data_IF_210000644358
#
_entry.id   IF_210000644358
#
_cell.length_a   1.000
_cell.length_b   1.000
_cell.length_c   1.000
_cell.angle_alpha   90.00
_cell.angle_beta   90.00
_cell.angle_gamma   90.00
#
_symmetry.space_group_name_H-M   'P 1'
#
loop_
_entity.id
_entity.type
_entity.pdbx_description
1 polymer ?
#
# COMPACT_ATOMS: atom_id res chain seq x y z
N UNK A 1 -52.76 53.59 15.19
CA UNK A 1 -53.10 53.06 14.50
C UNK A 1 -52.74 51.28 14.56
N UNK A 2 -53.84 50.72 14.31
CA UNK A 2 -52.86 48.97 14.19
C UNK A 2 -52.28 48.63 13.07
N UNK A 3 -52.57 49.40 11.84
CA UNK A 3 -51.76 48.79 10.63
C UNK A 3 -50.69 49.06 11.15
N UNK A 4 -50.20 50.17 11.30
CA UNK A 4 -48.53 50.44 11.80
C UNK A 4 -47.52 49.81 13.06
N UNK A 5 -48.74 48.96 13.83
CA UNK A 5 -47.89 48.48 14.89
C UNK A 5 -48.03 46.63 14.32
N UNK A 6 -48.74 46.66 13.12
CA UNK A 6 -48.89 44.99 12.46
C UNK A 6 -47.53 45.33 11.62
N UNK A 7 -47.27 46.24 11.08
CA UNK A 7 -46.40 46.50 9.81
C UNK A 7 -44.63 46.48 10.43
N UNK A 8 -44.80 47.13 11.61
CA UNK A 8 -43.81 47.38 13.15
C UNK A 8 -42.97 46.07 13.39
N UNK A 9 -44.06 44.93 13.63
CA UNK A 9 -44.29 43.68 14.41
C UNK A 9 -43.42 42.60 13.20
N UNK A 10 -44.04 43.05 11.60
CA UNK A 10 -43.57 41.97 10.88
C UNK A 10 -42.80 42.37 10.02
N UNK A 11 -41.93 43.53 10.46
CA UNK A 11 -40.22 43.76 10.24
C UNK A 11 -39.82 43.76 10.96
N UNK A 12 -40.04 43.35 12.76
CA UNK A 12 -39.51 42.80 13.67
C UNK A 12 -39.00 41.47 13.15
N UNK A 13 -40.21 40.48 12.92
CA UNK A 13 -40.23 39.28 12.54
C UNK A 13 -39.11 38.85 11.79
N UNK A 14 -39.29 40.14 10.90
CA UNK A 14 -38.58 39.62 9.64
C UNK A 14 -36.68 39.67 9.47
N UNK A 15 -36.51 40.60 10.82
CA UNK A 15 -35.06 40.86 11.01
C UNK A 15 -34.77 40.24 11.88
N UNK A 16 -35.98 39.31 12.96
CA UNK A 16 -35.37 38.07 13.42
C UNK A 16 -35.13 36.82 12.54
N UNK A 17 -35.94 36.56 12.05
CA UNK A 17 -35.42 35.57 10.86
C UNK A 17 -34.53 35.46 10.03
N UNK A 18 -34.23 36.54 9.29
CA UNK A 18 -32.72 37.46 8.96
C UNK A 18 -31.51 37.07 9.68
N UNK A 19 -31.97 37.52 10.82
CA UNK A 19 -30.42 37.17 11.62
C UNK A 19 -30.21 36.01 12.49
N UNK A 20 -31.55 34.73 12.55
CA UNK A 20 -31.82 33.69 12.98
C UNK A 20 -30.71 33.02 11.77
N UNK A 21 -31.12 32.93 10.47
CA UNK A 21 -30.29 32.59 9.31
C UNK A 21 -28.83 32.83 8.71
N UNK A 22 -28.42 33.73 9.05
CA UNK A 22 -27.25 34.73 9.21
C UNK A 22 -26.62 33.93 10.56
N UNK A 23 -26.69 33.69 11.68
CA UNK A 23 -26.09 32.73 12.31
C UNK A 23 -26.26 31.23 12.25
N UNK A 24 -26.83 30.72 11.23
CA UNK A 24 -26.45 29.39 11.07
C UNK A 24 -25.97 29.15 9.62
N UNK A 25 -25.21 29.91 8.62
CA UNK A 25 -24.59 30.28 7.80
C UNK A 25 -22.83 30.27 8.21
N UNK A 26 -22.47 30.87 9.30
CA UNK A 26 -20.94 31.04 9.25
C UNK A 26 -20.73 29.39 10.15
N UNK A 27 -22.27 28.85 11.02
CA UNK A 27 -21.75 27.15 11.85
C UNK A 27 -21.77 26.20 10.56
N UNK A 28 -22.53 26.33 9.87
CA UNK A 28 -22.73 25.75 8.25
C UNK A 28 -21.10 25.56 7.38
N UNK A 29 -20.65 26.75 7.21
CA UNK A 29 -19.99 26.87 6.28
C UNK A 29 -18.77 26.50 6.76
N UNK A 30 -18.07 26.80 8.36
CA UNK A 30 -17.32 25.95 9.04
C UNK A 30 -17.37 24.45 9.30
N UNK A 31 -18.35 24.14 9.65
CA UNK A 31 -18.43 22.87 9.36
C UNK A 31 -18.04 21.80 8.16
N UNK A 32 -18.70 22.65 7.17
CA UNK A 32 -18.80 22.88 5.93
C UNK A 32 -16.74 22.42 5.25
N UNK A 33 -16.05 23.76 5.65
CA UNK A 33 -15.00 24.19 5.71
C UNK A 33 -14.06 23.09 6.39
N UNK A 34 -14.36 22.72 7.54
CA UNK A 34 -13.74 22.00 8.26
C UNK A 34 -13.68 20.40 8.02
N UNK A 35 -14.84 19.91 7.02
CA UNK A 35 -15.26 18.66 6.67
C UNK A 35 -14.60 18.61 5.50
N UNK A 36 -14.42 19.86 4.56
CA UNK A 36 -13.59 19.26 3.42
C UNK A 36 -11.87 19.36 3.26
N UNK A 37 -11.44 20.43 4.26
CA UNK A 37 -9.97 20.44 5.20
C UNK A 37 -10.01 19.02 5.37
N UNK A 38 -10.63 18.30 5.79
CA UNK A 38 -10.67 16.67 6.63
C UNK A 38 -10.42 15.60 5.56
N UNK A 39 -10.51 16.07 4.13
CA UNK A 39 -10.95 15.09 3.25
C UNK A 39 -10.13 15.28 2.15
N UNK A 40 -8.93 16.50 2.70
CA UNK A 40 -8.28 16.59 1.39
C UNK A 40 -6.52 16.48 1.60
N UNK A 41 -5.64 15.96 0.93
CA UNK A 41 -4.81 15.64 1.67
C UNK A 41 -3.65 17.71 1.90
N UNK A 42 -3.75 17.67 3.02
CA UNK A 42 -3.09 19.19 2.93
C UNK A 42 -1.48 18.66 2.87
N UNK A 43 -0.17 17.98 2.53
CA UNK A 43 0.58 17.67 2.92
C UNK A 43 1.05 18.60 0.89
N UNK A 44 2.13 19.01 0.97
CA UNK A 44 2.77 19.31 -0.45
C UNK A 44 2.67 18.29 -1.30
N UNK A 45 2.31 18.50 -2.44
CA UNK A 45 2.61 17.40 -3.84
C UNK A 45 3.97 17.10 -4.09
N UNK A 46 4.89 17.73 -3.91
CA UNK A 46 6.08 17.18 -3.60
C UNK A 46 6.19 16.23 -2.82
N UNK A 47 5.96 16.60 -1.68
CA UNK A 47 6.21 15.36 -0.27
C UNK A 47 5.08 14.35 -0.55
N UNK A 48 3.91 14.53 -1.31
CA UNK A 48 3.02 13.84 -1.46
C UNK A 48 3.87 12.30 -2.68
N UNK A 49 4.06 12.98 -3.60
CA UNK A 49 4.78 12.78 -4.75
C UNK A 49 5.95 12.11 -4.48
N UNK A 50 6.87 12.20 -3.50
CA UNK A 50 8.52 12.05 -3.10
C UNK A 50 8.24 10.69 -2.33
N UNK A 51 7.25 10.34 -1.26
CA UNK A 51 6.86 9.37 -0.63
C UNK A 51 6.35 7.95 -1.40
N UNK A 52 5.85 8.58 -2.69
CA UNK A 52 5.39 7.65 -3.54
C UNK A 52 6.57 6.72 -4.01
N UNK A 53 7.44 7.95 -4.84
CA UNK A 53 8.77 7.38 -5.22
C UNK A 53 9.74 6.73 -4.20
N UNK A 54 9.97 7.24 -2.88
CA UNK A 54 10.48 5.84 -2.07
C UNK A 54 9.94 4.88 -1.66
N UNK A 55 8.68 4.71 -1.78
CA UNK A 55 8.30 3.20 -1.41
C UNK A 55 8.18 2.43 -2.74
N UNK A 56 8.34 2.96 -4.37
CA UNK A 56 8.41 2.57 -5.02
C UNK A 56 9.78 2.07 -5.56
N UNK A 57 10.83 2.95 -4.90
CA UNK A 57 12.11 2.46 -4.80
C UNK A 57 12.28 1.12 -3.98
N UNK A 58 11.64 1.15 -2.59
CA UNK A 58 11.54 0.06 -1.84
C UNK A 58 11.23 -1.90 -2.86
N UNK A 59 10.09 -1.34 -3.64
CA UNK A 59 9.67 -2.42 -3.94
C UNK A 59 10.10 -2.55 -5.17
N UNK A 60 11.63 -2.26 -6.20
CA UNK A 60 12.36 -2.21 -7.22
C UNK A 60 13.43 -2.77 -5.91
N UNK A 61 13.86 -2.25 -5.54
CA UNK A 61 15.15 -3.13 -4.76
C UNK A 61 14.61 -4.62 -4.18
N UNK A 62 13.19 -4.63 -3.74
CA UNK A 62 13.01 -6.18 -3.64
C UNK A 62 12.78 -6.91 -4.88
N UNK A 63 12.24 -6.26 -5.78
CA UNK A 63 12.06 -6.90 -7.49
C UNK A 63 13.08 -7.49 -8.04
N UNK A 64 14.43 -6.49 -7.61
CA UNK A 64 15.91 -6.95 -8.06
C UNK A 64 16.37 -7.72 -7.29
N UNK A 65 16.39 -7.88 -6.28
CA UNK A 65 16.73 -9.65 -5.17
C UNK A 65 16.37 -10.45 -5.65
N UNK A 66 14.28 -10.18 -5.62
CA UNK A 66 13.97 -11.48 -6.47
C UNK A 66 14.56 -11.86 -7.50
N UNK A 67 15.12 -11.04 -8.28
CA UNK A 67 15.20 -11.06 -9.93
C UNK A 67 16.99 -12.18 -10.01
N UNK A 68 17.18 -11.87 -8.72
CA UNK A 68 19.00 -11.72 -8.82
C UNK A 68 19.15 -13.32 -7.87
N UNK A 69 18.18 -13.77 -7.03
CA UNK A 69 18.41 -14.95 -6.33
C UNK A 69 19.30 -16.32 -6.77
N UNK A 70 19.27 -16.28 -7.94
CA UNK A 70 19.63 -17.41 -8.70
C UNK A 70 21.42 -17.30 -8.51
N UNK A 71 21.19 -16.20 -9.10
CA UNK A 71 23.10 -15.43 -8.43
C UNK A 71 23.50 -15.30 -7.58
N UNK A 72 22.64 -15.13 -6.46
CA UNK A 72 23.44 -14.88 -5.23
C UNK A 72 23.33 -15.76 -4.14
N UNK A 73 22.17 -16.67 -4.50
CA UNK A 73 22.31 -17.95 -4.04
C UNK A 73 22.13 -19.33 -5.36
N UNK A 74 23.77 -19.34 -5.66
CA UNK A 74 23.66 -20.58 -6.58
C UNK A 74 24.41 -21.90 -6.11
N UNK A 75 23.73 -22.90 -6.75
CA UNK A 75 24.15 -24.27 -6.66
C UNK A 75 23.23 -25.51 -6.50
N UNK A 76 21.69 -24.39 -6.64
CA UNK A 76 20.60 -25.77 -6.72
C UNK A 76 20.26 -26.18 -8.19
N UNK A 77 19.65 -27.34 -8.18
CA UNK A 77 19.58 -28.07 -9.47
C UNK A 77 18.12 -27.36 -10.18
N UNK A 78 17.24 -27.00 -9.46
CA UNK A 78 15.78 -26.30 -9.54
C UNK A 78 15.71 -24.85 -8.07
N UNK A 79 15.15 -23.78 -9.48
CA UNK A 79 14.68 -22.80 -8.34
C UNK A 79 13.16 -22.52 -8.67
N UNK A 80 11.94 -22.70 -7.66
CA UNK A 80 10.82 -22.20 -7.87
C UNK A 80 10.26 -21.49 -7.26
N UNK A 81 9.51 -20.42 -8.11
CA UNK A 81 9.07 -19.48 -7.50
C UNK A 81 7.43 -19.30 -7.52
N UNK A 82 7.19 -18.76 -6.09
CA UNK A 82 6.06 -18.08 -5.56
C UNK A 82 5.90 -17.13 -5.30
N UNK A 83 5.45 -16.16 -6.04
CA UNK A 83 6.10 -14.68 -6.41
C UNK A 83 4.74 -14.12 -6.67
N UNK A 84 4.07 -13.53 -5.34
CA UNK A 84 3.09 -12.35 -5.40
C UNK A 84 3.63 -11.11 -6.17
N UNK A 85 2.45 -10.18 -6.93
CA UNK A 85 2.84 -8.91 -7.26
C UNK A 85 3.48 -8.08 -6.38
N UNK A 86 4.27 -7.32 -7.11
CA UNK A 86 5.21 -6.34 -6.37
C UNK A 86 4.53 -4.59 -6.79
N UNK A 87 3.76 -4.15 -5.70
CA UNK A 87 3.48 -2.83 -5.94
C UNK A 87 2.36 -2.54 -5.16
N UNK A 88 2.06 -1.14 -4.70
CA UNK A 88 0.77 -0.61 -4.13
C UNK A 88 -0.05 0.54 -4.91
N UNK A 89 -0.76 1.06 -4.29
CA UNK A 89 -1.89 1.86 -4.29
C UNK A 89 -1.36 3.05 -4.40
N UNK A 90 -0.80 4.33 -4.74
CA UNK A 90 -0.26 5.67 -4.24
C UNK A 90 -1.21 6.69 -3.38
N UNK A 91 -2.58 5.97 -3.79
CA UNK A 91 -4.01 6.89 -3.33
C UNK A 91 -3.82 5.92 -1.44
N UNK A 92 -3.74 5.19 -1.59
CA UNK A 92 -3.63 4.53 -0.10
C UNK A 92 -2.61 4.64 0.59
N UNK A 93 -1.54 4.40 0.02
CA UNK A 93 -0.63 5.16 0.47
C UNK A 93 -0.64 6.77 1.05
N UNK A 94 -0.85 7.48 0.47
CA UNK A 94 -0.90 8.90 0.89
C UNK A 94 -2.32 8.68 2.02
N UNK A 95 -3.34 8.60 1.58
CA UNK A 95 -4.44 7.89 2.71
C UNK A 95 -4.12 7.66 4.21
N UNK A 96 -3.53 6.94 3.94
CA UNK A 96 -2.94 6.71 5.52
C UNK A 96 -2.22 7.32 5.73
N UNK A 97 -1.15 8.31 5.45
CA UNK A 97 0.13 9.07 5.99
C UNK A 97 -0.65 10.55 6.43
N UNK A 98 -1.53 10.76 5.37
CA UNK A 98 -2.55 12.27 5.91
C UNK A 98 -3.89 11.53 6.65
N UNK A 99 -4.16 10.85 7.19
CA UNK A 99 -5.09 10.33 8.22
C UNK A 99 -4.79 10.27 9.49
N UNK A 100 -3.23 9.74 9.06
CA UNK A 100 -2.01 9.46 10.81
C UNK A 100 -1.67 10.73 11.16
N UNK A 101 -1.76 11.61 10.15
CA UNK A 101 -0.42 12.52 10.72
C UNK A 101 -0.70 14.11 9.87
N UNK A 102 -2.22 13.86 9.13
CA UNK A 102 -2.88 15.13 8.89
C UNK A 102 -1.76 15.74 7.40
N UNK A 103 -0.52 16.44 8.38
CA UNK A 103 0.31 16.68 7.03
C UNK A 103 1.74 16.45 7.62
N UNK A 104 2.34 15.88 6.88
CA UNK A 104 4.08 15.38 6.70
C UNK A 104 4.85 15.73 5.47
N UNK A 105 6.04 15.83 6.16
CA UNK A 105 7.42 16.22 5.04
C UNK A 105 7.81 14.50 5.21
N UNK A 106 8.34 14.44 3.81
CA UNK A 106 9.06 13.52 2.58
C UNK A 106 9.97 12.62 3.83
N UNK A 107 10.99 13.03 4.32
CA UNK A 107 11.97 13.17 5.65
C UNK A 107 11.47 12.94 6.60
N UNK A 108 10.44 12.85 6.98
CA UNK A 108 10.24 12.49 8.34
C UNK A 108 8.94 11.16 8.81
N UNK A 109 8.67 10.57 7.36
CA UNK A 109 7.49 9.29 7.34
C UNK A 109 8.65 8.09 6.80
N UNK A 110 9.81 8.48 6.62
CA UNK A 110 10.97 7.62 6.43
C UNK A 110 11.46 5.83 7.32
N UNK A 111 10.70 5.99 8.46
CA UNK A 111 10.98 5.23 9.46
C UNK A 111 9.59 4.18 8.88
N UNK A 112 8.29 5.09 8.87
CA UNK A 112 7.21 4.39 8.99
C UNK A 112 6.71 3.46 7.49
N UNK A 113 7.78 4.33 6.41
CA UNK A 113 7.37 3.45 5.13
C UNK A 113 8.82 2.27 4.72
N UNK A 114 9.09 1.98 5.89
CA UNK A 114 10.15 0.71 6.15
C UNK A 114 9.46 -0.22 6.48
N UNK A 115 8.82 0.04 7.86
CA UNK A 115 7.84 -0.31 8.40
C UNK A 115 6.86 -1.07 8.20
N UNK A 116 6.05 -0.44 6.85
CA UNK A 116 5.45 -0.67 6.35
C UNK A 116 5.52 -1.55 5.40
N UNK A 117 6.45 -1.38 4.71
CA UNK A 117 7.31 -2.09 3.26
C UNK A 117 7.66 -3.61 4.02
N UNK A 118 8.46 -3.69 5.39
CA UNK A 118 8.44 -5.19 6.09
C UNK A 118 7.05 -5.79 6.63
N UNK A 119 6.25 -5.00 7.01
CA UNK A 119 5.23 -5.51 7.29
C UNK A 119 4.41 -6.04 6.22
N UNK A 120 4.37 -5.42 5.23
CA UNK A 120 3.90 -5.52 3.19
C UNK A 120 4.34 -7.03 3.08
N UNK A 121 5.81 -7.09 2.94
CA UNK A 121 6.35 -7.73 2.17
C UNK A 121 6.98 -9.03 2.63
N UNK A 122 7.01 -10.24 2.41
CA UNK A 122 7.79 -11.41 3.06
C UNK A 122 8.29 -12.03 1.48
N UNK A 123 9.16 -12.11 1.76
CA UNK A 123 10.36 -13.71 0.96
C UNK A 123 11.30 -14.06 1.58
N UNK A 124 10.86 -15.63 1.06
CA UNK A 124 11.11 -16.86 2.28
C UNK A 124 11.86 -17.87 0.97
N UNK A 125 13.04 -18.20 1.49
CA UNK A 125 14.20 -18.92 0.97
C UNK A 125 13.66 -20.17 1.56
N UNK A 126 13.22 -21.22 0.84
CA UNK A 126 13.43 -22.33 1.46
C UNK A 126 14.27 -24.01 0.64
N UNK A 127 15.06 -24.40 1.49
CA UNK A 127 15.89 -25.33 0.45
C UNK A 127 14.66 -26.85 0.58
N UNK A 128 14.72 -27.49 -0.51
CA UNK A 128 14.30 -29.20 0.19
C UNK A 128 15.12 -29.94 -1.03
N UNK A 129 15.53 -31.14 -0.48
CA UNK A 129 16.16 -32.11 -1.05
C UNK A 129 15.30 -33.51 -1.75
N UNK A 130 15.39 -33.65 -2.63
CA UNK A 130 14.65 -34.60 -3.75
C UNK A 130 15.49 -35.52 -3.73
N UNK A 131 15.27 -37.01 -3.98
CA UNK A 131 16.00 -38.08 -3.93
C UNK A 131 15.23 -38.63 -5.54
N UNK A 132 16.25 -38.27 -6.36
CA UNK A 132 16.24 -38.89 -7.69
C UNK A 132 17.11 -39.82 -8.23
N UNK A 133 16.86 -41.06 -9.03
CA UNK A 133 17.16 -41.44 -10.29
C UNK A 133 18.01 -41.57 -11.37
N UNK A 134 18.87 -41.93 -11.49
CA UNK A 134 19.92 -41.70 -12.81
C UNK A 134 20.13 -42.68 -13.43
N UNK A 135 20.07 -43.76 -14.58
CA UNK A 135 20.52 -44.76 -15.16
C UNK A 135 21.91 -44.65 -15.82
N UNK A 136 22.66 -45.49 -15.08
CA UNK A 136 23.97 -45.44 -15.40
C UNK A 136 24.56 -47.15 -15.96
N UNK A 137 25.39 -46.33 -17.44
CA UNK A 137 25.28 -47.76 -17.88
C UNK A 137 26.23 -47.87 -17.83
N UNK A 138 27.33 -49.12 -17.86
CA UNK A 138 28.70 -49.49 -17.50
C UNK A 138 28.70 -50.68 -18.18
N UNK A 139 29.59 -50.89 -19.03
CA UNK A 139 30.13 -51.42 -20.15
C UNK A 139 31.93 -52.38 -19.32
N UNK A 140 31.35 -53.75 -19.54
CA UNK A 140 32.48 -54.78 -18.90
C UNK A 140 33.44 -54.79 -19.97
N UNK A 141 34.81 -54.11 -20.12
CA UNK A 141 35.88 -53.91 -20.88
C UNK A 141 36.33 -55.05 -21.09
N UNK A 142 36.01 -56.67 -20.89
CA UNK A 142 36.37 -57.95 -20.65
C UNK A 142 35.71 -58.76 -21.73
N UNK A 143 34.37 -58.77 -21.40
CA UNK A 143 32.98 -59.18 -21.92
C UNK A 143 32.27 -58.40 -22.79
N UNK A 144 32.63 -56.93 -22.99
CA UNK A 144 32.02 -56.41 -23.79
C UNK A 144 30.01 -56.07 -23.38
N UNK A 145 30.41 -57.16 -22.48
CA UNK A 145 28.39 -57.06 -21.65
C UNK A 145 27.73 -55.10 -20.97
N UNK A 146 26.96 -54.65 -21.42
CA UNK A 146 26.77 -53.82 -20.80
C UNK A 146 25.41 -53.82 -19.86
N UNK A 147 25.76 -53.54 -18.69
CA UNK A 147 24.68 -53.46 -17.65
C UNK A 147 24.52 -51.86 -16.83
N UNK A 148 23.26 -52.03 -16.67
CA UNK A 148 22.59 -50.67 -16.65
C UNK A 148 21.64 -50.57 -15.32
N UNK A 149 21.71 -49.95 -14.14
CA UNK A 149 21.87 -49.56 -13.30
C UNK A 149 20.94 -48.25 -13.14
N UNK A 150 20.18 -48.24 -11.77
CA UNK A 150 19.39 -47.15 -11.61
C UNK A 150 20.25 -46.72 -9.93
N UNK A 151 20.64 -45.45 -10.33
CA UNK A 151 21.52 -44.78 -9.47
C UNK A 151 20.89 -43.06 -8.34
N UNK A 152 20.61 -43.44 -7.14
CA UNK A 152 20.01 -42.14 -6.47
C UNK A 152 21.15 -41.46 -6.63
N UNK A 153 20.52 -40.11 -6.77
CA UNK A 153 21.28 -38.92 -6.21
C UNK A 153 20.54 -38.16 -6.01
N UNK A 154 21.34 -37.16 -4.88
CA UNK A 154 20.29 -35.28 -3.86
C UNK A 154 20.14 -34.63 -5.21
N UNK A 155 19.05 -34.09 -5.33
CA UNK A 155 18.66 -33.30 -6.34
C UNK A 155 18.27 -31.83 -5.16
N UNK A 156 18.75 -31.01 -5.18
CA UNK A 156 18.47 -29.42 -4.71
C UNK A 156 17.57 -28.63 -5.23
N UNK A 157 16.79 -28.09 -4.44
CA UNK A 157 15.86 -27.25 -5.19
C UNK A 157 15.64 -25.87 -4.19
N UNK A 158 15.78 -24.60 -4.84
CA UNK A 158 15.40 -23.59 -4.14
C UNK A 158 13.89 -23.00 -4.45
N UNK A 159 13.26 -23.18 -2.86
CA UNK A 159 11.52 -23.09 -3.07
C UNK A 159 12.05 -21.17 -2.85
N UNK A 160 11.74 -20.64 -3.47
CA UNK A 160 11.54 -18.88 -3.62
C UNK A 160 9.98 -18.48 -3.29
N UNK A 161 9.73 -18.00 -2.11
CA UNK A 161 8.30 -17.81 -2.34
C UNK A 161 8.22 -15.95 -1.74
N UNK A 162 7.16 -15.16 -2.45
CA UNK A 162 7.21 -13.94 -1.94
C UNK A 162 6.02 -13.55 -1.73
N UNK A 163 5.36 -13.65 -0.34
CA UNK A 163 4.11 -13.13 -0.20
C UNK A 163 3.96 -11.32 0.16
N UNK A 164 2.46 -11.06 -0.79
CA UNK A 164 2.35 -9.55 -0.63
C UNK A 164 1.06 -9.38 0.45
N UNK A 165 0.99 -9.59 1.40
CA UNK A 165 -0.18 -8.79 2.20
C UNK A 165 -1.43 -7.51 2.03
N UNK A 166 -0.53 -7.05 1.16
CA UNK A 166 -1.60 -6.07 0.51
C UNK A 166 -1.35 -4.36 1.44
N UNK A 167 -1.31 -3.67 0.93
CA UNK A 167 -1.34 -2.36 1.78
C UNK A 167 -2.40 -1.77 2.29
N UNK A 168 -3.47 -1.78 2.39
CA UNK A 168 -4.38 -1.74 3.10
C UNK A 168 -4.79 -2.59 4.72
N UNK A 169 -4.07 -4.11 4.25
CA UNK A 169 -4.05 -5.46 5.92
C UNK A 169 -3.48 -4.86 6.30
N UNK A 170 -2.15 -4.20 6.04
CA UNK A 170 -1.06 -3.91 6.42
C UNK A 170 -1.34 -2.12 7.85
N UNK A 171 -1.79 -1.31 7.28
CA UNK A 171 -2.16 0.05 7.46
C UNK A 171 -3.26 -0.03 8.53
N UNK A 172 -4.29 -0.26 7.90
CA UNK A 172 -5.65 -0.09 8.95
C UNK A 172 -5.75 -0.41 9.78
N UNK A 173 -4.62 -1.47 10.59
CA UNK A 173 -4.60 -2.24 11.86
C UNK A 173 -3.55 -0.80 12.76
N UNK A 174 -2.87 -0.07 12.19
CA UNK A 174 -2.23 0.96 12.45
C UNK A 174 -3.07 2.61 12.83
N UNK A 175 -4.26 2.50 12.22
CA UNK A 175 -5.07 3.59 12.53
C UNK A 175 -6.06 3.35 13.58
N UNK A 176 -6.28 4.51 14.17
CA UNK A 176 -7.59 4.63 15.46
C UNK A 176 -8.93 4.43 14.46
N UNK A 177 -9.55 4.42 15.30
CA UNK A 177 -10.80 4.56 14.89
C UNK A 177 -11.71 6.08 13.82
N UNK A 178 -11.44 6.65 14.04
CA UNK A 178 -11.32 8.79 14.13
C UNK A 178 -10.06 8.23 12.07
N UNK A 179 -9.34 7.82 12.52
CA UNK A 179 -8.13 8.03 11.25
C UNK A 179 -8.65 7.01 10.16
N UNK A 180 -9.20 6.18 10.29
CA UNK A 180 -9.54 5.31 9.26
C UNK A 180 -11.33 5.72 8.72
N UNK A 181 -11.73 6.28 9.30
CA UNK A 181 -12.94 6.81 8.34
C UNK A 181 -12.12 8.41 7.63
N UNK A 182 -11.05 8.42 8.17
CA UNK A 182 -10.59 10.15 7.26
C UNK A 182 -10.03 9.51 6.09
N UNK A 183 -9.37 7.95 6.49
CA UNK A 183 -8.47 7.45 5.28
C UNK A 183 -9.76 6.62 4.38
N UNK A 184 -10.82 6.49 4.64
CA UNK A 184 -11.86 5.45 3.77
C UNK A 184 -12.34 7.14 3.02
N UNK A 185 -12.64 8.36 3.55
CA UNK A 185 -13.08 9.53 2.47
C UNK A 185 -11.66 10.09 1.76
N UNK A 186 -10.76 9.82 2.59
CA UNK A 186 -9.09 10.19 1.31
C UNK A 186 -9.26 9.70 0.06
N UNK A 187 -9.72 8.11 0.38
CA UNK A 187 -8.99 7.03 -0.38
C UNK A 187 -10.42 7.21 -1.65
N UNK A 188 -11.82 7.50 -1.01
CA UNK A 188 -12.70 7.85 -2.06
C UNK A 188 -13.03 8.93 -3.21
N UNK A 189 -12.34 10.10 -2.15
CA UNK A 189 -11.93 11.26 -3.00
C UNK A 189 -10.64 11.66 -3.72
N UNK A 190 -9.89 10.29 -3.39
CA UNK A 190 -7.82 10.35 -4.31
C UNK A 190 -7.87 12.08 -3.54
N UNK A 191 -8.02 11.99 -2.15
CA UNK A 191 -7.41 13.54 -1.16
C UNK A 191 -8.03 14.89 -2.21
N UNK A 192 -8.77 14.97 -2.92
CA UNK A 192 -8.92 16.29 -3.70
C UNK A 192 -7.89 16.23 -4.81
N UNK A 193 -7.26 15.36 -4.88
CA UNK A 193 -5.77 15.95 -5.57
C UNK A 193 -5.65 14.37 -6.63
N UNK A 194 -6.80 14.26 -7.33
CA UNK A 194 -6.79 13.03 -8.16
C UNK A 194 -5.66 13.15 -9.55
N UNK A 195 -5.45 14.64 -9.77
CA UNK A 195 -4.12 14.24 -11.16
C UNK A 195 -2.84 14.47 -10.62
N UNK A 196 -2.46 13.69 -9.31
CA UNK A 196 -0.95 13.10 -8.69
C UNK A 196 -0.90 12.34 -9.25
N UNK A 197 -1.34 11.16 -9.60
CA UNK A 197 -1.47 9.90 -10.22
C UNK A 197 -2.71 9.66 -11.53
N UNK A 198 -2.53 10.53 -12.34
CA UNK A 198 -3.50 10.25 -13.24
C UNK A 198 -2.87 9.22 -14.30
N UNK A 199 -3.76 8.08 -14.78
CA UNK A 199 -3.52 6.92 -15.08
C UNK A 199 -2.96 5.76 -14.45
N UNK A 200 -2.98 5.76 -13.16
CA UNK A 200 -3.40 4.80 -12.30
C UNK A 200 -4.41 3.59 -12.17
#
# INVERSE_FOLDING_TARGET
HPVAVLVLLLLLLLCFLVSAVSSIFPTLGSGLANALSGTSYASEDTDLLGVDEDYTALENELAQTVANIESTHPGYDEYRYSVDEIGHNPYELASYLSAKYHVYFREQVQDELREIFEAQYELTLTEEVEIRYRTETSTDPETGETTTEEVPYEYYILNVTLTNKTLPAVILPRLNEQQREIYIVMQQLKGNKPYLWEGI
#
